data_IF_258864420417
#
_entry.id   IF_258864420417
#
_cell.length_a   1.000
_cell.length_b   1.000
_cell.length_c   1.000
_cell.angle_alpha   90.00
_cell.angle_beta   90.00
_cell.angle_gamma   90.00
#
_symmetry.space_group_name_H-M   'P 1'
#
loop_
_entity.id
_entity.type
_entity.pdbx_description
1 polymer ?
#
# COMPACT_ATOMS: atom_id res chain seq x y z
N UNK A 1 -5.65 12.02 -6.29
CA UNK A 1 -5.30 11.23 -5.27
C UNK A 1 -6.30 10.86 -4.78
N UNK A 2 -6.56 9.24 -4.75
CA UNK A 2 -7.28 8.88 -3.29
C UNK A 2 -6.60 8.75 -2.24
N UNK A 3 -7.56 7.77 -1.35
CA UNK A 3 -7.40 7.56 -0.31
C UNK A 3 -7.86 6.87 0.74
N UNK A 4 -7.98 6.03 1.30
CA UNK A 4 -8.45 5.26 2.10
C UNK A 4 -7.66 4.26 3.45
N UNK A 5 -8.18 3.90 4.18
CA UNK A 5 -7.78 3.43 5.78
C UNK A 5 -7.89 1.87 5.54
N UNK A 6 -6.67 1.37 6.02
CA UNK A 6 -6.74 -0.18 6.28
C UNK A 6 -6.17 -0.43 7.57
N UNK A 7 -7.64 -1.14 7.82
CA UNK A 7 -6.94 -2.15 9.25
C UNK A 7 -7.01 -3.74 9.48
N UNK A 8 -5.45 -3.49 9.23
CA UNK A 8 -4.89 -4.85 9.29
C UNK A 8 -4.61 -5.78 10.57
N UNK A 9 -5.05 -6.63 10.76
CA UNK A 9 -4.39 -7.54 12.09
C UNK A 9 -3.25 -8.01 11.50
N UNK A 10 -2.14 -7.75 12.48
CA UNK A 10 -1.13 -9.17 12.63
C UNK A 10 -0.23 -9.07 14.05
N UNK A 11 0.13 -10.36 14.44
CA UNK A 11 0.81 -10.77 15.31
C UNK A 11 -0.26 -10.33 16.62
N UNK A 12 -1.75 -10.39 16.46
CA UNK A 12 -2.56 -10.00 17.68
C UNK A 12 -2.83 -8.29 17.82
N UNK A 13 -1.80 -7.17 16.89
CA UNK A 13 -1.62 -6.32 17.07
C UNK A 13 -2.87 -5.71 15.69
N UNK A 14 -4.05 -4.54 16.23
CA UNK A 14 -4.46 -4.03 15.11
C UNK A 14 -3.41 -2.89 14.44
N UNK A 15 -3.12 -2.61 13.05
CA UNK A 15 -2.88 -1.72 12.28
C UNK A 15 -3.56 -0.70 11.78
N UNK A 16 -3.44 0.69 12.20
CA UNK A 16 -4.22 1.77 11.14
C UNK A 16 -3.36 2.29 10.47
N UNK A 17 -3.51 1.61 9.14
CA UNK A 17 -3.04 2.38 7.77
C UNK A 17 -3.93 2.96 6.99
N UNK A 18 -2.74 4.34 6.78
CA UNK A 18 -3.78 5.37 5.88
C UNK A 18 -2.85 5.12 4.15
N UNK A 19 -3.34 4.53 2.96
CA UNK A 19 -3.26 4.39 1.62
C UNK A 19 -2.93 5.74 1.40
N UNK A 20 -2.83 6.30 0.51
CA UNK A 20 -2.73 7.37 -0.61
C UNK A 20 -2.31 6.59 -1.93
N UNK A 21 -3.22 7.04 -2.72
CA UNK A 21 -3.22 6.31 -3.91
C UNK A 21 -3.05 7.55 -5.14
N UNK A 22 -2.40 7.22 -6.29
CA UNK A 22 -1.74 8.13 -7.20
C UNK A 22 -1.96 7.36 -8.69
N UNK A 23 -2.62 6.48 -8.97
CA UNK A 23 -3.00 5.80 -10.04
C UNK A 23 -3.38 6.71 -11.33
N UNK A 24 -4.16 7.85 -11.39
CA UNK A 24 -3.99 8.48 -12.28
C UNK A 24 -3.12 9.60 -13.06
N UNK A 25 -2.45 9.59 -12.00
CA UNK A 25 -0.68 11.09 -12.34
C UNK A 25 0.01 9.95 -13.41
N UNK A 26 0.02 10.06 -14.55
CA UNK A 26 0.81 9.16 -15.37
C UNK A 26 2.48 9.39 -15.44
N UNK A 27 2.96 9.98 -14.34
CA UNK A 27 4.38 9.91 -14.38
C UNK A 27 4.95 9.36 -13.38
N UNK A 28 4.34 8.90 -12.02
CA UNK A 28 4.96 8.94 -10.54
C UNK A 28 5.36 7.31 -10.67
N UNK A 29 6.37 7.46 -10.44
CA UNK A 29 7.23 6.18 -9.37
C UNK A 29 6.44 6.02 -8.22
N UNK A 30 5.96 4.55 -7.80
CA UNK A 30 5.40 4.70 -6.48
C UNK A 30 4.17 5.31 -6.33
N UNK A 31 3.09 4.26 -7.36
CA UNK A 31 1.80 5.57 -6.91
C UNK A 31 1.03 4.49 -6.04
N UNK A 32 1.33 4.10 -5.10
CA UNK A 32 0.50 3.97 -3.71
C UNK A 32 1.68 4.12 -2.45
N UNK A 33 1.10 4.68 -1.38
CA UNK A 33 1.64 5.04 -0.40
C UNK A 33 1.07 4.30 0.75
N UNK A 34 2.01 4.35 1.94
CA UNK A 34 1.43 3.56 3.22
C UNK A 34 1.80 4.11 4.61
N UNK A 35 0.84 4.72 5.09
CA UNK A 35 1.44 5.69 6.46
C UNK A 35 0.67 5.27 7.66
N UNK A 36 1.31 4.96 8.67
CA UNK A 36 1.03 4.98 9.84
C UNK A 36 1.04 6.13 10.70
N UNK A 37 0.26 6.82 11.65
CA UNK A 37 0.50 7.80 12.55
C UNK A 37 1.26 8.69 12.02
N UNK A 38 0.96 9.37 10.82
CA UNK A 38 1.43 10.02 9.70
C UNK A 38 2.72 9.61 9.09
N UNK A 39 3.75 8.74 9.81
CA UNK A 39 4.96 8.27 9.13
C UNK A 39 5.01 7.10 8.14
N UNK A 40 5.49 7.47 7.06
CA UNK A 40 5.94 6.83 6.01
C UNK A 40 6.34 5.53 6.16
N UNK A 41 5.57 4.37 5.70
CA UNK A 41 6.14 2.95 6.23
C UNK A 41 6.77 2.72 4.75
N UNK A 42 5.78 1.91 3.66
CA UNK A 42 6.10 1.60 2.28
C UNK A 42 5.76 2.47 1.54
N UNK A 43 5.84 2.04 0.08
CA UNK A 43 5.58 2.16 -1.31
C UNK A 43 4.72 1.23 -2.15
N UNK A 44 4.21 1.33 -2.63
CA UNK A 44 4.31 0.07 -4.13
C UNK A 44 3.97 0.68 -5.32
N UNK A 45 3.89 -0.13 -6.34
CA UNK A 45 4.14 0.18 -7.24
C UNK A 45 3.04 -0.85 -8.23
N UNK A 46 2.31 -0.69 -8.95
CA UNK A 46 1.11 -1.67 -9.54
C UNK A 46 2.36 -2.14 -10.76
N UNK A 47 2.41 -3.40 -11.00
CA UNK A 47 2.69 -3.28 -12.55
C UNK A 47 2.14 -3.38 -13.54
N UNK A 48 2.29 -4.33 -14.68
CA UNK A 48 1.66 -4.49 -16.03
C UNK A 48 0.94 -5.27 -15.83
N UNK A 49 0.72 -6.22 -14.84
CA UNK A 49 -0.47 -6.91 -14.47
C UNK A 49 -1.46 -6.92 -13.06
N UNK A 50 -1.07 -5.51 -12.91
CA UNK A 50 -1.99 -5.23 -12.24
C UNK A 50 -1.68 -5.59 -10.77
N UNK A 51 -0.55 -6.05 -10.62
CA UNK A 51 0.03 -7.02 -8.87
C UNK A 51 0.82 -5.54 -8.17
N UNK A 52 0.57 -5.78 -7.06
CA UNK A 52 1.49 -4.68 -6.39
C UNK A 52 3.27 -5.19 -6.38
N UNK A 53 4.12 -4.25 -6.78
CA UNK A 53 5.81 -4.69 -6.61
C UNK A 53 5.65 -3.43 -5.11
N UNK A 54 6.54 -3.99 -4.12
CA UNK A 54 7.12 -3.02 -3.38
C UNK A 54 8.56 -2.10 -4.10
N UNK A 55 8.39 -0.82 -4.19
CA UNK A 55 8.59 0.09 -4.45
C UNK A 55 10.00 1.13 -3.20
N UNK A 56 9.57 1.10 -2.08
CA UNK A 56 9.85 1.69 -1.22
C UNK A 56 9.52 0.80 0.08
N UNK A 57 10.80 0.86 1.06
CA UNK A 57 10.55 -0.02 2.68
C UNK A 57 11.06 0.80 3.62
N UNK A 58 10.78 1.97 3.81
CA UNK A 58 11.81 2.17 4.58
C UNK A 58 11.92 2.13 6.26
N UNK A 59 10.51 1.82 6.52
CA UNK A 59 10.52 1.06 7.65
C UNK A 59 10.42 -0.34 7.59
N UNK A 60 11.47 -0.98 6.93
CA UNK A 60 12.21 -2.08 6.95
C UNK A 60 10.99 -3.43 7.75
N UNK A 61 9.42 -3.01 7.15
CA UNK A 61 8.67 -4.17 7.60
C UNK A 61 9.13 -5.29 7.23
N UNK A 62 8.53 -6.40 8.25
CA UNK A 62 8.96 -7.75 7.52
C UNK A 62 8.51 -7.94 6.33
N UNK A 63 8.73 -9.04 5.54
CA UNK A 63 8.09 -9.61 3.85
C UNK A 63 6.51 -9.91 3.97
N UNK A 64 6.55 -10.58 5.04
CA UNK A 64 4.83 -11.46 5.31
C UNK A 64 4.14 -9.83 5.50
N UNK A 65 4.23 -9.35 6.34
CA UNK A 65 3.48 -7.74 6.58
C UNK A 65 3.34 -7.27 5.14
N UNK A 66 4.63 -7.18 4.75
CA UNK A 66 4.21 -6.11 3.37
C UNK A 66 3.68 -6.90 2.30
N UNK A 67 3.18 -8.53 2.18
CA UNK A 67 2.14 -8.90 1.16
C UNK A 67 1.34 -8.52 1.64
N UNK A 68 0.81 -9.01 2.96
CA UNK A 68 -0.27 -8.67 3.34
C UNK A 68 -0.64 -7.27 3.11
N UNK A 69 -0.09 -6.75 3.54
CA UNK A 69 -0.73 -5.31 3.17
C UNK A 69 -0.72 -4.61 1.77
N UNK A 70 0.07 -5.28 0.62
CA UNK A 70 -0.60 -5.52 -0.39
C UNK A 70 -2.00 -6.01 -1.10
N UNK A 71 -2.05 -7.41 -0.45
CA UNK A 71 -3.24 -7.76 -0.60
C UNK A 71 -4.32 -7.67 -0.35
N UNK A 72 -4.22 -6.97 0.91
CA UNK A 72 -5.25 -6.00 1.21
C UNK A 72 -5.98 -4.66 0.59
N UNK A 73 -4.59 -3.65 0.41
CA UNK A 73 -4.95 -2.88 -0.97
C UNK A 73 -5.65 -3.30 -1.95
N UNK A 74 -4.92 -4.70 -2.32
CA UNK A 74 -5.63 -4.94 -3.75
C UNK A 74 -7.12 -5.28 -3.65
N UNK A 75 -7.37 -5.98 -2.69
CA UNK A 75 -8.93 -5.98 -2.26
C UNK A 75 -9.52 -5.33 -2.33
N UNK A 76 -9.28 -3.70 -1.90
CA UNK A 76 -10.21 -2.55 -1.80
C UNK A 76 -9.46 -1.62 -3.41
N UNK A 77 -8.53 -1.92 -3.76
CA UNK A 77 -8.63 -1.29 -5.32
C UNK A 77 -9.12 -1.65 -6.14
N UNK A 78 -10.18 -1.26 -6.96
CA UNK A 78 -10.48 -1.99 -7.55
C UNK A 78 -9.66 -1.71 -9.06
N UNK A 79 -9.05 -1.95 -10.12
CA UNK A 79 -8.31 -2.12 -11.07
C UNK A 79 -8.88 -1.61 -12.04
N UNK A 80 -10.27 -1.68 -12.83
CA UNK A 80 -10.87 -1.86 -13.51
C UNK A 80 -11.88 -0.64 -13.56
N UNK A 81 -11.44 0.70 -13.23
CA UNK A 81 -12.27 1.88 -13.04
C UNK A 81 -12.64 2.57 -14.49
#
# INVERSE_FOLDING_TARGET
MEKFNLDIKYNKQNLALEVKEYLHHSHQRCKIEVYQDDKFLLSFNPDDHETLSVCQNPAQLDNKLVHLIADKIEEKIDWLG
#
